data_IF_831264546199
#
_entry.id   IF_831264546199
#
_cell.length_a   1.000
_cell.length_b   1.000
_cell.length_c   1.000
_cell.angle_alpha   90.00
_cell.angle_beta   90.00
_cell.angle_gamma   90.00
#
_symmetry.space_group_name_H-M   'P 1'
#
loop_
_entity.id
_entity.type
_entity.pdbx_description
1 polymer ?
#
# COMPACT_ATOMS: atom_id res chain seq x y z
N UNK A 1 49.33 46.44 -22.06
CA UNK A 1 48.33 46.41 -20.27
C UNK A 1 47.32 45.46 -20.52
N UNK A 2 47.24 44.84 -19.67
CA UNK A 2 45.76 43.75 -19.56
C UNK A 2 46.00 42.57 -19.54
N UNK A 3 46.27 41.65 -18.88
CA UNK A 3 46.06 40.23 -18.62
C UNK A 3 45.05 39.20 -18.48
N UNK A 4 44.14 38.84 -19.26
CA UNK A 4 43.14 37.86 -18.59
C UNK A 4 44.00 36.35 -18.58
N UNK A 5 43.67 36.14 -17.00
CA UNK A 5 44.37 34.45 -16.72
C UNK A 5 43.35 33.14 -16.79
N UNK A 6 43.71 32.60 -17.83
CA UNK A 6 43.35 31.22 -18.26
C UNK A 6 43.63 30.07 -16.51
N UNK A 7 42.29 30.14 -16.21
CA UNK A 7 42.42 28.98 -15.36
C UNK A 7 42.76 27.54 -15.61
N UNK A 8 44.08 27.20 -15.32
CA UNK A 8 44.22 25.60 -14.99
C UNK A 8 43.46 25.01 -14.16
N UNK A 9 42.51 23.70 -15.27
CA UNK A 9 41.79 22.80 -14.87
C UNK A 9 42.73 21.56 -13.58
N UNK A 10 42.48 21.77 -12.19
CA UNK A 10 43.20 20.93 -11.55
C UNK A 10 42.72 19.07 -12.52
N UNK A 11 43.43 18.58 -12.69
CA UNK A 11 43.11 17.41 -12.69
C UNK A 11 42.63 16.26 -11.90
N UNK A 12 41.94 15.94 -11.65
CA UNK A 12 41.19 14.69 -10.58
C UNK A 12 42.52 13.52 -10.68
N UNK A 13 43.32 13.42 -9.80
CA UNK A 13 44.43 12.11 -9.38
C UNK A 13 43.41 10.71 -9.45
N UNK A 14 43.48 9.59 -11.02
CA UNK A 14 43.03 8.44 -10.63
C UNK A 14 43.51 7.89 -9.68
N UNK A 15 42.81 7.08 -8.94
CA UNK A 15 42.96 6.25 -7.42
C UNK A 15 43.88 5.17 -8.07
N UNK A 16 44.90 5.11 -6.82
CA UNK A 16 45.84 3.97 -7.28
C UNK A 16 45.57 2.59 -6.81
N UNK A 17 46.10 1.85 -7.59
CA UNK A 17 45.97 -0.03 -6.99
C UNK A 17 46.17 -0.07 -5.88
N UNK A 18 44.83 -0.93 -5.63
CA UNK A 18 45.07 -1.55 -4.31
C UNK A 18 46.34 -2.48 -3.81
N UNK A 19 46.83 -2.78 -4.80
CA UNK A 19 48.56 -3.28 -4.23
C UNK A 19 49.03 -2.18 -3.77
N UNK A 20 49.54 -0.85 -3.92
CA UNK A 20 49.80 -0.06 -3.85
C UNK A 20 50.05 0.47 -2.45
N UNK A 21 48.74 0.74 -1.96
CA UNK A 21 48.42 1.17 -1.06
C UNK A 21 48.41 0.16 0.50
N UNK A 22 48.70 -1.08 -0.25
CA UNK A 22 48.84 -2.09 0.94
C UNK A 22 50.80 -1.53 1.47
N UNK A 23 51.47 -1.59 0.39
CA UNK A 23 52.76 -1.18 0.68
C UNK A 23 53.40 0.07 0.86
N UNK A 24 52.73 0.80 0.96
CA UNK A 24 52.49 2.58 1.82
C UNK A 24 51.89 1.86 3.52
N UNK A 25 53.51 2.21 4.08
CA UNK A 25 53.41 1.80 5.81
C UNK A 25 52.67 3.07 6.31
N UNK A 26 51.14 3.14 6.16
CA UNK A 26 50.75 4.34 6.52
C UNK A 26 49.62 3.99 7.43
N UNK A 27 49.73 3.79 9.00
CA UNK A 27 48.84 3.37 9.39
C UNK A 27 47.54 3.94 9.59
N UNK A 28 46.85 3.46 9.23
CA UNK A 28 45.27 3.86 9.49
C UNK A 28 44.81 4.49 10.75
N UNK A 29 44.55 5.84 10.87
CA UNK A 29 43.88 6.88 12.08
C UNK A 29 42.82 6.04 12.59
N UNK A 30 42.77 6.01 14.39
CA UNK A 30 42.28 5.13 15.09
C UNK A 30 40.35 5.50 15.02
N UNK A 31 39.27 5.44 15.17
CA UNK A 31 38.28 5.83 14.76
C UNK A 31 38.37 5.81 16.49
N UNK A 32 37.83 7.55 16.89
CA UNK A 32 37.19 8.12 18.33
C UNK A 32 36.43 7.14 18.78
N UNK A 33 36.27 6.84 20.28
CA UNK A 33 35.52 5.90 20.62
C UNK A 33 33.58 6.37 20.60
N UNK A 34 32.61 5.19 20.46
CA UNK A 34 31.50 5.33 19.90
C UNK A 34 31.23 5.68 21.64
N UNK A 35 29.59 6.76 21.65
CA UNK A 35 29.26 7.07 23.35
C UNK A 35 28.59 6.33 23.69
N UNK A 36 28.21 5.65 25.01
CA UNK A 36 27.74 5.10 25.72
C UNK A 36 26.60 4.94 25.64
N UNK A 37 25.51 4.28 26.00
CA UNK A 37 24.10 4.44 25.91
C UNK A 37 23.78 4.43 27.35
N UNK A 38 23.85 5.78 27.69
CA UNK A 38 23.02 5.70 29.36
C UNK A 38 21.28 5.85 29.31
N UNK A 39 20.80 4.98 30.50
CA UNK A 39 19.35 5.01 30.58
C UNK A 39 19.08 6.12 31.18
N UNK A 40 17.45 6.89 30.00
CA UNK A 40 17.09 7.88 30.91
C UNK A 40 16.63 7.77 32.34
N UNK A 41 17.15 8.81 33.30
CA UNK A 41 16.12 9.14 34.29
C UNK A 41 15.65 10.30 34.18
N UNK A 42 14.39 10.98 34.67
CA UNK A 42 13.51 11.63 34.32
C UNK A 42 14.01 13.54 34.73
N UNK A 43 15.45 13.50 34.45
CA UNK A 43 15.79 14.93 34.68
C UNK A 43 17.20 15.35 33.67
N UNK A 44 16.95 14.68 32.62
CA UNK A 44 17.85 15.10 31.79
C UNK A 44 17.11 16.35 30.58
N UNK A 45 18.08 17.75 30.84
CA UNK A 45 18.23 18.90 29.82
C UNK A 45 18.39 18.22 28.43
N UNK A 46 17.35 19.00 27.51
CA UNK A 46 16.92 18.25 25.94
C UNK A 46 18.61 18.22 25.17
N UNK A 47 19.66 17.48 25.01
CA UNK A 47 20.34 17.19 24.29
C UNK A 47 20.35 17.76 22.75
N UNK A 48 20.87 19.20 22.82
CA UNK A 48 21.01 19.69 21.30
C UNK A 48 21.33 19.11 20.07
N UNK A 49 20.32 18.66 18.97
CA UNK A 49 20.58 18.50 18.12
C UNK A 49 21.20 19.27 17.09
N UNK A 50 22.18 18.39 16.20
CA UNK A 50 22.94 19.74 15.64
C UNK A 50 22.61 20.01 14.23
N UNK A 51 22.58 21.57 14.01
CA UNK A 51 21.66 22.31 13.10
C UNK A 51 21.53 21.49 11.78
N UNK A 52 22.80 20.61 11.29
CA UNK A 52 22.46 19.85 10.07
C UNK A 52 21.49 19.02 9.87
N UNK A 53 21.70 17.96 10.88
CA UNK A 53 20.66 16.83 11.01
C UNK A 53 19.41 17.91 11.61
N UNK A 54 19.09 18.87 12.04
CA UNK A 54 17.65 19.27 12.03
C UNK A 54 17.32 20.05 10.80
N UNK A 55 18.07 20.22 10.12
CA UNK A 55 17.64 21.16 8.85
C UNK A 55 17.36 19.82 7.88
N UNK A 56 17.96 19.11 7.91
CA UNK A 56 17.91 17.85 7.07
C UNK A 56 16.43 16.79 7.70
N UNK A 57 16.17 16.83 8.49
CA UNK A 57 14.85 16.22 9.09
C UNK A 57 13.91 17.19 8.73
N UNK A 58 13.90 18.55 9.23
CA UNK A 58 13.25 19.91 8.61
C UNK A 58 12.22 19.61 6.89
N UNK A 59 13.60 19.30 5.84
CA UNK A 59 13.41 19.34 4.62
C UNK A 59 12.94 17.81 4.54
N UNK A 60 13.06 16.50 4.97
CA UNK A 60 12.48 15.57 4.67
C UNK A 60 11.12 15.04 5.37
N UNK A 61 11.09 16.66 6.21
CA UNK A 61 9.22 16.46 7.07
C UNK A 61 8.25 17.15 6.18
N UNK A 62 9.05 18.45 5.59
CA UNK A 62 8.55 19.05 4.34
C UNK A 62 8.10 18.26 3.09
N UNK A 63 9.40 17.11 2.76
CA UNK A 63 9.22 16.63 1.10
C UNK A 63 7.87 15.56 1.84
N UNK A 64 7.33 15.42 2.60
CA UNK A 64 6.77 14.37 3.42
C UNK A 64 5.48 15.11 3.47
N UNK A 65 5.31 16.18 3.92
CA UNK A 65 3.55 16.79 4.11
C UNK A 65 3.76 17.51 2.54
N UNK A 66 4.30 17.76 1.43
CA UNK A 66 4.45 18.51 0.59
C UNK A 66 3.52 16.33 -0.60
N UNK A 67 4.64 15.13 -0.54
CA UNK A 67 3.64 14.62 -1.17
C UNK A 67 2.27 14.26 -0.34
N UNK A 68 1.67 14.32 0.89
CA UNK A 68 0.69 13.57 1.65
C UNK A 68 -0.46 14.81 1.28
N UNK A 69 -0.15 16.39 0.72
CA UNK A 69 -1.16 17.22 0.39
C UNK A 69 -0.87 17.49 -1.32
N UNK A 70 0.00 16.64 -2.28
CA UNK A 70 -0.22 16.81 -3.75
C UNK A 70 -1.39 15.57 -3.50
N UNK A 71 -1.50 14.36 -2.74
CA UNK A 71 -2.37 13.31 -2.65
C UNK A 71 -3.90 13.51 -1.98
N UNK A 72 -4.06 15.22 -1.98
CA UNK A 72 -5.09 15.19 -0.92
C UNK A 72 -6.29 16.18 -2.26
N UNK A 73 -5.34 16.62 -3.23
CA UNK A 73 -6.11 17.70 -4.32
C UNK A 73 -6.95 17.55 -4.96
N UNK A 74 -8.23 17.35 -5.62
CA UNK A 74 -8.99 16.95 -7.04
C UNK A 74 -7.53 17.72 -8.14
N UNK A 75 -7.22 16.98 -9.14
CA UNK A 75 -6.73 17.56 -10.33
C UNK A 75 -7.59 18.12 -11.41
N UNK A 76 -7.53 19.92 -11.40
CA UNK A 76 -8.02 20.03 -12.86
C UNK A 76 -7.58 19.34 -13.90
N UNK A 77 -8.22 19.37 -14.97
CA UNK A 77 -7.63 18.56 -16.17
C UNK A 77 -6.03 19.21 -16.95
N UNK A 78 -5.23 18.68 -17.45
CA UNK A 78 -3.90 18.96 -17.69
C UNK A 78 -3.85 19.68 -18.26
N UNK A 79 -3.07 20.65 -17.76
CA UNK A 79 -2.45 21.96 -18.60
C UNK A 79 -0.90 21.38 -18.98
N UNK A 80 -0.92 21.25 -20.53
CA UNK A 80 0.60 20.83 -20.79
C UNK A 80 1.82 21.47 -20.30
N UNK A 81 3.17 21.60 -19.99
CA UNK A 81 4.05 21.75 -19.91
C UNK A 81 4.89 22.01 -21.46
N UNK A 82 5.37 23.04 -21.28
CA UNK A 82 6.29 23.60 -22.57
C UNK A 82 7.53 23.05 -22.08
N UNK A 83 8.66 22.92 -23.47
CA UNK A 83 9.45 21.87 -23.05
C UNK A 83 10.66 22.31 -22.68
N UNK A 84 11.22 22.00 -21.52
CA UNK A 84 12.84 22.28 -21.26
C UNK A 84 13.70 21.17 -21.75
N UNK A 85 14.75 21.78 -22.05
CA UNK A 85 15.94 21.14 -22.68
C UNK A 85 16.89 19.46 -21.74
N UNK A 86 17.03 18.93 -22.39
CA UNK A 86 17.33 17.64 -22.33
C UNK A 86 19.20 18.05 -21.20
N UNK A 87 19.37 17.83 -19.96
CA UNK A 87 20.23 17.71 -19.23
C UNK A 87 20.53 16.57 -18.68
N UNK A 88 21.42 15.64 -19.50
CA UNK A 88 21.74 14.36 -19.45
C UNK A 88 22.94 14.53 -18.03
N UNK A 89 22.25 14.40 -17.07
CA UNK A 89 23.45 14.46 -15.46
C UNK A 89 23.18 12.84 -15.21
N UNK A 90 24.32 12.50 -15.07
CA UNK A 90 24.91 11.00 -14.24
C UNK A 90 24.25 10.19 -13.87
N UNK A 91 23.58 9.28 -14.49
CA UNK A 91 23.02 7.90 -14.60
C UNK A 91 24.85 7.20 -13.52
N UNK A 92 25.10 7.47 -12.17
CA UNK A 92 25.72 6.59 -11.86
C UNK A 92 25.56 7.21 -10.43
N UNK A 93 24.53 7.03 -9.74
CA UNK A 93 24.42 6.78 -8.12
C UNK A 93 24.16 5.33 -7.75
N UNK A 94 25.54 4.76 -7.50
CA UNK A 94 25.37 3.66 -7.12
C UNK A 94 25.01 3.26 -5.85
N UNK A 95 23.94 3.47 -5.84
CA UNK A 95 23.32 2.89 -4.18
C UNK A 95 21.77 1.53 -4.58
N UNK A 96 22.37 0.65 -4.57
CA UNK A 96 21.81 -0.34 -4.57
C UNK A 96 22.99 -2.21 -4.72
N UNK A 97 23.62 -1.41 -3.98
CA UNK A 97 24.46 -2.54 -2.13
C UNK A 97 23.26 -2.98 -1.66
N UNK A 98 22.06 -3.36 -2.30
CA UNK A 98 21.32 -3.91 -1.40
C UNK A 98 21.55 -5.12 -1.62
N UNK A 99 22.66 -6.29 -0.68
CA UNK A 99 22.45 -7.70 -1.39
C UNK A 99 21.78 -8.47 -1.17
N UNK A 100 21.15 -9.26 -2.26
CA UNK A 100 20.13 -9.98 -2.08
C UNK A 100 20.59 -10.85 -0.16
N UNK A 101 19.53 -10.23 0.47
CA UNK A 101 19.67 -11.27 1.74
C UNK A 101 18.23 -10.90 2.77
N UNK A 102 17.45 -10.41 2.08
CA UNK A 102 16.20 -10.06 2.50
C UNK A 102 15.28 -11.53 2.53
N UNK A 103 15.87 -12.36 2.45
CA UNK A 103 15.13 -13.71 2.21
C UNK A 103 14.20 -13.70 3.44
N UNK A 104 13.17 -13.68 3.53
CA UNK A 104 11.87 -13.19 4.58
C UNK A 104 11.68 -14.81 5.22
N UNK A 105 12.55 -15.25 6.24
CA UNK A 105 12.33 -16.00 6.55
C UNK A 105 10.76 -16.28 7.52
N UNK A 106 10.20 -15.37 6.89
CA UNK A 106 8.65 -15.37 7.87
C UNK A 106 7.79 -15.87 6.48
N UNK A 107 8.03 -15.96 5.76
CA UNK A 107 6.90 -16.65 4.39
C UNK A 107 6.20 -18.14 4.45
N UNK A 108 7.16 -18.34 5.36
CA UNK A 108 6.75 -20.21 5.87
C UNK A 108 5.36 -19.78 6.74
N UNK A 109 5.62 -18.83 7.96
CA UNK A 109 4.94 -18.25 8.61
C UNK A 109 3.83 -17.75 8.59
N UNK A 110 3.97 -16.37 7.20
CA UNK A 110 3.02 -16.48 6.62
C UNK A 110 2.24 -17.22 6.15
N UNK A 111 2.53 -18.24 5.27
CA UNK A 111 1.69 -19.12 4.86
C UNK A 111 0.91 -20.00 5.66
N UNK A 112 1.48 -19.83 7.13
CA UNK A 112 0.85 -20.70 8.13
C UNK A 112 -0.35 -19.87 8.67
N UNK A 113 0.06 -18.51 8.86
CA UNK A 113 -1.19 -17.79 9.62
C UNK A 113 -2.11 -17.51 8.07
N UNK A 114 -1.85 -17.40 6.97
CA UNK A 114 -3.12 -17.50 6.51
C UNK A 114 -3.65 -18.91 6.02
N UNK A 115 -3.27 -19.78 6.10
CA UNK A 115 -4.42 -20.93 6.65
C UNK A 115 -5.14 -21.04 8.01
N UNK A 116 -4.01 -20.39 8.90
CA UNK A 116 -4.97 -20.72 10.20
C UNK A 116 -6.04 -19.90 10.34
N UNK A 117 -6.04 -19.08 9.89
CA UNK A 117 -6.76 -17.47 9.40
C UNK A 117 -7.90 -18.20 8.68
N UNK A 118 -7.75 -19.12 8.10
CA UNK A 118 -8.79 -19.77 6.57
C UNK A 118 -9.11 -21.22 7.79
N UNK A 119 -8.43 -21.72 8.46
CA UNK A 119 -8.91 -22.77 9.78
C UNK A 119 -9.59 -22.09 10.66
N UNK A 120 -9.93 -21.12 11.16
CA UNK A 120 -10.76 -20.29 11.75
C UNK A 120 -12.12 -20.03 11.26
N UNK A 121 -11.65 -19.84 9.74
CA UNK A 121 -12.60 -19.54 9.12
C UNK A 121 -13.53 -20.78 8.71
N UNK A 122 -13.14 -21.64 8.29
CA UNK A 122 -13.50 -22.71 7.60
C UNK A 122 -14.28 -24.00 8.35
N UNK A 123 -14.09 -23.79 10.20
CA UNK A 123 -14.65 -24.96 10.62
C UNK A 123 -16.66 -24.43 11.30
N UNK A 124 -16.59 -22.91 11.14
CA UNK A 124 -18.18 -22.53 11.63
C UNK A 124 -18.85 -21.82 10.70
N UNK A 125 -18.25 -21.05 9.31
CA UNK A 125 -18.83 -20.37 8.16
C UNK A 125 -19.26 -21.08 6.79
N UNK A 126 -19.02 -22.14 6.89
CA UNK A 126 -18.62 -22.77 4.90
C UNK A 126 -20.47 -22.35 4.98
N UNK A 127 -21.84 -23.07 5.45
CA UNK A 127 -22.59 -22.84 5.13
C UNK A 127 -23.80 -21.49 5.21
N UNK A 128 -22.90 -20.47 5.96
CA UNK A 128 -23.41 -19.37 5.58
C UNK A 128 -22.74 -18.52 5.19
N UNK A 129 -21.74 -18.57 4.53
CA UNK A 129 -20.88 -17.94 3.63
C UNK A 129 -21.53 -18.67 2.13
N UNK A 130 -21.83 -19.73 1.71
CA UNK A 130 -22.59 -20.04 0.66
C UNK A 130 -23.92 -19.14 0.03
N UNK A 131 -24.54 -18.50 1.29
CA UNK A 131 -25.68 -17.82 1.21
C UNK A 131 -25.71 -16.19 0.82
N UNK A 132 -24.22 -15.83 1.14
CA UNK A 132 -23.85 -14.56 0.94
C UNK A 132 -22.42 -14.53 -0.34
N UNK A 133 -22.48 -15.68 -1.25
CA UNK A 133 -21.57 -15.45 -2.31
C UNK A 133 -22.39 -15.55 -3.47
N UNK A 134 -22.11 -14.50 -4.21
CA UNK A 134 -22.23 -14.18 -5.73
C UNK A 134 -22.47 -15.51 -6.50
N UNK A 135 -23.66 -15.88 -7.04
CA UNK A 135 -23.33 -16.94 -8.24
C UNK A 135 -22.46 -16.52 -9.37
N UNK A 136 -21.62 -17.71 -9.74
CA UNK A 136 -20.59 -17.41 -10.58
C UNK A 136 -19.90 -16.17 -10.93
N UNK A 137 -18.90 -16.28 -11.01
CA UNK A 137 -17.17 -15.25 -11.02
C UNK A 137 -17.80 -14.35 -12.53
N UNK A 138 -17.37 -13.15 -12.24
CA UNK A 138 -16.89 -12.21 -13.28
C UNK A 138 -15.75 -12.65 -14.33
N UNK A 139 -16.14 -12.68 -15.29
CA UNK A 139 -14.69 -13.53 -16.40
C UNK A 139 -13.40 -12.71 -16.02
N UNK A 140 -12.47 -13.56 -15.84
CA UNK A 140 -11.13 -13.26 -15.70
C UNK A 140 -10.70 -12.97 -16.70
N UNK A 141 -10.09 -11.77 -16.81
CA UNK A 141 -9.27 -11.23 -18.67
C UNK A 141 -7.71 -10.84 -18.45
N UNK A 142 -7.10 -11.33 -19.62
CA UNK A 142 -5.86 -11.23 -19.66
C UNK A 142 -4.92 -9.84 -19.52
N UNK A 143 -4.29 -9.49 -18.63
CA UNK A 143 -3.16 -8.55 -18.14
C UNK A 143 -3.21 -7.65 -19.87
N UNK A 144 -2.79 -8.50 -20.58
CA UNK A 144 -2.70 -8.23 -22.15
C UNK A 144 -4.10 -7.03 -22.19
N UNK A 145 -5.32 -7.44 -22.27
CA UNK A 145 -6.80 -6.99 -22.61
C UNK A 145 -6.98 -6.13 -21.87
N UNK A 146 -6.61 -6.09 -20.51
CA UNK A 146 -6.82 -5.47 -19.39
C UNK A 146 -6.30 -3.34 -19.77
N UNK A 147 -4.71 -3.85 -19.85
CA UNK A 147 -4.41 -2.63 -20.61
C UNK A 147 -4.89 -2.27 -21.66
N UNK A 148 -4.61 -3.16 -22.89
CA UNK A 148 -5.73 -2.75 -23.88
C UNK A 148 -6.76 -2.21 -23.77
N UNK A 149 -7.48 -2.56 -23.04
CA UNK A 149 -9.06 -1.89 -22.67
C UNK A 149 -8.60 -0.42 -21.95
N UNK A 150 -7.75 -0.59 -20.83
CA UNK A 150 -7.73 0.59 -20.00
C UNK A 150 -7.21 1.62 -21.08
N UNK A 151 -6.59 1.64 -22.23
CA UNK A 151 -5.98 2.36 -23.06
C UNK A 151 -6.83 3.00 -24.16
N UNK A 152 -7.62 2.02 -24.50
CA UNK A 152 -8.49 2.15 -25.26
C UNK A 152 -9.97 2.99 -24.65
N UNK A 153 -10.49 2.90 -23.29
CA UNK A 153 -11.06 4.05 -22.80
C UNK A 153 -10.52 5.16 -22.53
N UNK A 154 -8.94 5.50 -22.17
CA UNK A 154 -8.19 6.73 -21.84
C UNK A 154 -8.53 7.73 -23.26
N UNK A 155 -8.27 6.73 -24.41
CA UNK A 155 -8.09 7.23 -25.61
C UNK A 155 -9.61 7.75 -26.25
N UNK A 156 -10.75 7.11 -25.38
CA UNK A 156 -12.44 7.60 -25.49
C UNK A 156 -12.43 8.87 -24.93
N UNK A 157 -12.36 9.24 -24.13
CA UNK A 157 -12.17 10.18 -22.67
C UNK A 157 -11.66 10.76 -23.60
N UNK A 158 -10.43 11.00 -24.61
CA UNK A 158 -9.68 12.05 -25.04
C UNK A 158 -10.64 12.48 -26.10
N UNK A 159 -10.58 11.63 -27.05
CA UNK A 159 -11.40 12.03 -28.15
C UNK A 159 -12.31 12.68 -28.15
N UNK A 160 -13.63 12.37 -26.98
CA UNK A 160 -14.74 12.63 -26.62
C UNK A 160 -14.59 14.23 -26.50
N UNK A 161 -13.45 14.72 -25.50
CA UNK A 161 -12.97 16.24 -25.21
C UNK A 161 -12.36 16.92 -26.40
N UNK A 162 -11.69 16.03 -27.28
CA UNK A 162 -11.02 16.66 -28.31
C UNK A 162 -11.86 16.79 -30.11
N UNK A 163 -12.87 16.33 -30.04
CA UNK A 163 -14.15 16.32 -31.17
C UNK A 163 -14.74 17.96 -31.14
N UNK A 164 -14.16 18.38 -29.95
CA UNK A 164 -14.65 20.05 -29.91
C UNK A 164 -13.82 21.09 -30.01
N UNK A 165 -12.41 20.35 -30.39
CA UNK A 165 -11.19 21.52 -31.07
C UNK A 165 -10.27 20.76 -32.56
N UNK A 166 -10.79 20.87 -33.01
CA UNK A 166 -9.90 20.04 -34.95
C UNK A 166 -9.64 19.44 -34.59
N UNK A 167 -9.91 18.56 -35.67
CA UNK A 167 -9.43 16.95 -36.51
C UNK A 167 -8.20 16.19 -36.67
N UNK A 168 -7.47 16.38 -36.02
CA UNK A 168 -5.96 15.58 -36.22
C UNK A 168 -5.99 13.97 -35.25
N UNK A 169 -6.67 13.15 -36.01
CA UNK A 169 -6.40 11.81 -35.74
C UNK A 169 -4.95 11.54 -36.23
N UNK A 170 -4.04 11.56 -35.40
CA UNK A 170 -2.79 11.47 -35.20
C UNK A 170 -2.56 9.72 -34.23
N UNK A 171 -3.05 8.35 -34.96
CA UNK A 171 -2.64 7.37 -34.28
C UNK A 171 -1.15 7.23 -33.85
N UNK A 172 -0.45 7.72 -33.10
CA UNK A 172 1.26 8.26 -32.89
C UNK A 172 1.41 6.82 -33.00
N UNK A 173 1.67 5.89 -33.58
CA UNK A 173 2.32 4.59 -33.95
C UNK A 173 3.94 4.97 -32.65
N UNK A 174 4.36 3.84 -31.90
CA UNK A 174 5.36 3.80 -31.05
C UNK A 174 6.80 3.26 -32.82
N UNK A 175 8.15 4.04 -32.50
CA UNK A 175 9.10 3.84 -33.26
C UNK A 175 9.53 1.99 -33.49
N UNK A 176 9.76 1.78 -34.47
CA UNK A 176 10.00 0.26 -35.07
C UNK A 176 11.43 -0.08 -34.07
N UNK A 177 12.22 0.42 -33.60
CA UNK A 177 13.47 0.63 -32.71
C UNK A 177 13.23 0.31 -31.51
N UNK A 178 12.16 0.98 -30.67
CA UNK A 178 11.53 0.80 -29.38
C UNK A 178 11.02 -0.63 -29.17
N UNK A 179 10.09 -0.62 -30.71
CA UNK A 179 9.44 -1.98 -30.40
C UNK A 179 10.02 -2.69 -30.04
N UNK A 180 10.99 -3.25 -31.35
CA UNK A 180 12.09 -4.76 -31.11
C UNK A 180 12.78 -4.49 -29.99
N UNK A 181 13.16 -3.67 -29.26
CA UNK A 181 14.27 -3.34 -27.96
C UNK A 181 13.43 -3.98 -26.93
N UNK A 182 11.64 -3.80 -26.69
CA UNK A 182 11.23 -3.97 -25.86
C UNK A 182 10.57 -5.52 -25.49
N UNK A 183 10.21 -5.63 -26.84
CA UNK A 183 9.85 -7.33 -27.43
C UNK A 183 10.86 -8.32 -26.76
N UNK A 184 12.17 -7.83 -27.34
CA UNK A 184 13.50 -8.59 -26.64
C UNK A 184 13.76 -8.37 -24.78
N UNK A 185 13.02 -7.13 -24.66
CA UNK A 185 12.97 -7.57 -23.07
C UNK A 185 12.08 -8.16 -22.83
N UNK A 186 10.91 -8.29 -22.89
CA UNK A 186 10.03 -9.18 -23.05
C UNK A 186 10.32 -10.90 -22.59
N UNK A 187 10.94 -11.16 -23.90
CA UNK A 187 11.50 -12.39 -23.81
C UNK A 187 12.92 -12.72 -22.96
N UNK A 188 13.70 -11.54 -22.24
CA UNK A 188 14.17 -11.85 -21.02
C UNK A 188 13.85 -11.85 -20.00
N UNK A 189 12.24 -11.21 -19.75
CA UNK A 189 11.90 -10.97 -18.87
C UNK A 189 10.76 -12.47 -18.49
N UNK A 190 10.56 -13.04 -19.10
CA UNK A 190 9.56 -14.50 -19.39
C UNK A 190 10.94 -15.56 -18.56
N UNK A 191 12.21 -15.23 -18.79
CA UNK A 191 12.92 -16.14 -18.29
C UNK A 191 13.46 -15.97 -16.66
N UNK A 192 13.66 -14.43 -16.77
CA UNK A 192 14.48 -13.91 -15.61
C UNK A 192 14.09 -14.77 -13.75
N UNK A 193 15.11 -15.04 -13.39
CA UNK A 193 15.41 -15.15 -11.96
C UNK A 193 15.67 -14.69 -11.26
N UNK A 194 17.06 -14.09 -11.12
CA UNK A 194 17.37 -13.09 -10.75
C UNK A 194 18.78 -12.63 -11.60
N UNK A 195 19.70 -11.27 -10.46
CA UNK A 195 20.69 -10.71 -10.65
C UNK A 195 19.90 -9.36 -11.51
N UNK A 196 20.64 -8.42 -12.77
CA UNK A 196 20.58 -7.13 -12.82
C UNK A 196 19.15 -7.22 -13.75
N UNK A 197 18.02 -6.31 -13.71
CA UNK A 197 16.98 -6.06 -14.27
C UNK A 197 17.56 -5.58 -15.41
N UNK A 198 17.41 -5.69 -17.22
CA UNK A 198 17.99 -4.56 -17.70
C UNK A 198 17.54 -3.10 -17.89
N UNK A 199 18.51 -2.43 -18.82
CA UNK A 199 18.38 -0.75 -18.07
C UNK A 199 17.30 -0.52 -18.74
N UNK A 200 16.76 -0.65 -20.67
CA UNK A 200 15.86 0.01 -20.94
C UNK A 200 14.12 -0.48 -19.80
N UNK A 201 14.17 -1.65 -19.13
CA UNK A 201 13.09 -1.81 -18.53
C UNK A 201 13.17 -1.22 -17.07
N UNK A 202 14.14 -0.61 -16.57
CA UNK A 202 14.28 0.47 -15.37
C UNK A 202 14.01 1.55 -15.90
N UNK A 203 14.09 2.22 -16.84
CA UNK A 203 13.44 3.53 -17.30
C UNK A 203 12.16 3.55 -17.70
N UNK A 204 11.19 2.62 -17.90
CA UNK A 204 9.86 2.65 -17.87
C UNK A 204 9.28 2.95 -16.81
N UNK A 205 9.42 3.21 -16.12
CA UNK A 205 8.15 4.01 -15.28
C UNK A 205 8.49 5.96 -15.50
N UNK A 206 9.70 6.11 -15.86
CA UNK A 206 9.57 7.89 -16.03
C UNK A 206 9.17 8.21 -17.71
N UNK A 207 8.56 6.94 -18.26
CA UNK A 207 8.55 7.14 -19.62
C UNK A 207 6.92 7.89 -19.84
N UNK A 208 6.70 8.71 -20.84
CA UNK A 208 5.24 8.93 -21.18
C UNK A 208 4.17 8.16 -21.26
N UNK A 209 4.51 7.50 -22.26
CA UNK A 209 3.76 5.71 -22.96
C UNK A 209 4.00 4.89 -22.37
N UNK A 210 4.31 4.86 -21.08
CA UNK A 210 4.82 3.72 -20.33
C UNK A 210 4.05 2.05 -20.30
N UNK A 211 2.39 2.37 -20.44
CA UNK A 211 1.65 1.42 -20.29
C UNK A 211 1.26 1.14 -21.83
N UNK A 212 1.91 1.55 -22.71
CA UNK A 212 1.68 0.90 -24.22
C UNK A 212 3.25 0.14 -24.08
N UNK A 213 4.33 0.38 -23.97
CA UNK A 213 5.70 0.35 -24.08
C UNK A 213 5.35 -1.32 -22.82
N UNK A 214 4.89 -0.98 -21.61
CA UNK A 214 5.06 -1.98 -20.60
C UNK A 214 4.29 -4.01 -21.72
N UNK A 215 3.15 -3.23 -22.53
CA UNK A 215 2.51 -4.10 -23.65
C UNK A 215 3.20 -4.84 -24.11
N UNK A 216 4.00 -4.27 -24.66
CA UNK A 216 4.98 -5.14 -25.44
C UNK A 216 6.00 -5.74 -24.57
N UNK A 217 6.54 -5.71 -23.55
CA UNK A 217 7.19 -6.81 -22.55
C UNK A 217 6.15 -8.29 -22.36
N UNK A 218 4.75 -8.26 -22.83
CA UNK A 218 4.34 -9.39 -22.50
C UNK A 218 4.20 -9.71 -20.98
N UNK A 219 3.12 -8.74 -20.25
CA UNK A 219 3.70 -9.01 -18.82
C UNK A 219 2.74 -10.18 -18.39
N UNK A 220 1.83 -10.69 -18.95
CA UNK A 220 1.41 -12.35 -18.53
C UNK A 220 2.19 -13.23 -18.47
N UNK A 221 3.41 -13.12 -19.38
CA UNK A 221 4.71 -14.40 -19.47
C UNK A 221 5.87 -13.97 -18.69
N UNK A 222 5.83 -13.03 -17.92
CA UNK A 222 6.57 -12.86 -16.50
C UNK A 222 6.55 -13.43 -15.65
N UNK A 223 7.85 -14.30 -15.42
CA UNK A 223 8.45 -15.04 -13.78
C UNK A 223 7.44 -14.23 -12.69
N UNK A 224 7.58 -14.84 -11.80
CA UNK A 224 7.03 -14.41 -10.79
C UNK A 224 8.14 -13.51 -10.00
N UNK A 225 9.33 -13.93 -9.85
CA UNK A 225 10.55 -12.79 -9.91
C UNK A 225 10.84 -11.60 -10.86
N UNK A 226 10.31 -11.72 -12.06
CA UNK A 226 10.01 -10.38 -12.80
C UNK A 226 9.01 -9.62 -11.79
N UNK A 227 7.93 -10.01 -11.71
CA UNK A 227 6.42 -9.26 -11.13
C UNK A 227 7.11 -8.73 -10.26
N UNK A 228 8.38 -9.50 -9.00
CA UNK A 228 8.33 -8.80 -7.61
C UNK A 228 9.35 -7.84 -8.21
N UNK A 229 10.72 -7.86 -8.82
CA UNK A 229 11.88 -6.28 -9.63
C UNK A 229 10.84 -5.45 -10.38
N UNK A 230 9.53 -5.72 -10.86
CA UNK A 230 8.80 -4.95 -11.49
C UNK A 230 7.98 -3.94 -10.68
N UNK A 231 7.35 -4.63 -9.58
CA UNK A 231 6.59 -4.37 -8.14
C UNK A 231 7.64 -2.91 -7.95
N UNK A 232 8.20 -3.64 -7.05
CA UNK A 232 9.75 -2.90 -6.61
C UNK A 232 10.09 -1.44 -7.12
N UNK A 233 10.77 -1.89 -8.69
CA UNK A 233 11.01 -0.75 -9.25
C UNK A 233 9.85 0.40 -9.53
N UNK A 234 8.41 0.21 -9.57
CA UNK A 234 7.37 1.35 -10.05
C UNK A 234 6.89 1.90 -8.53
N UNK A 235 6.91 1.00 -7.42
CA UNK A 235 6.52 1.67 -6.45
C UNK A 235 7.84 2.31 -5.77
N UNK A 236 8.88 2.41 -5.88
CA UNK A 236 9.97 3.58 -5.66
C UNK A 236 10.34 4.77 -6.75
N UNK A 237 10.18 4.31 -8.51
CA UNK A 237 10.28 5.49 -9.14
C UNK A 237 9.17 5.97 -10.05
N UNK A 238 7.85 5.71 -9.94
CA UNK A 238 6.52 6.19 -10.57
C UNK A 238 5.82 7.08 -9.52
N UNK A 239 5.33 8.30 -10.21
CA UNK A 239 4.31 8.67 -9.68
C UNK A 239 2.99 8.09 -8.66
N UNK A 240 2.37 8.40 -7.80
CA UNK A 240 1.75 7.54 -7.84
C UNK A 240 0.18 7.23 -8.49
N UNK A 241 -0.36 7.77 -9.39
CA UNK A 241 -1.17 7.20 -10.37
C UNK A 241 -0.62 6.54 -11.07
N UNK A 242 0.44 6.63 -11.33
CA UNK A 242 0.98 5.21 -12.25
C UNK A 242 1.18 3.68 -11.35
N UNK A 243 1.27 4.36 -10.46
CA UNK A 243 1.78 3.47 -9.26
C UNK A 243 0.56 2.48 -9.12
N UNK A 244 -0.43 3.06 -9.10
CA UNK A 244 -2.01 2.65 -9.03
C UNK A 244 -2.50 1.71 -10.14
N UNK A 245 -2.22 2.25 -11.18
CA UNK A 245 -2.60 1.83 -12.38
C UNK A 245 -1.66 0.82 -12.60
N UNK A 246 -0.06 0.83 -12.37
CA UNK A 246 0.39 -0.62 -12.29
C UNK A 246 -0.04 -1.59 -11.46
N UNK A 247 -0.36 -1.17 -10.62
CA UNK A 247 -1.11 -2.37 -9.48
C UNK A 247 -2.52 -3.09 -9.69
N UNK A 248 -3.38 -1.97 -10.30
CA UNK A 248 -4.73 -2.70 -10.58
C UNK A 248 -4.71 -3.56 -12.18
N UNK A 249 -3.47 -2.88 -13.08
CA UNK A 249 -3.65 -3.62 -14.30
C UNK A 249 -2.59 -4.76 -14.32
N UNK A 250 -1.61 -4.95 -13.67
CA UNK A 250 -0.40 -5.68 -13.63
C UNK A 250 -0.67 -6.68 -12.28
N UNK A 251 -0.49 -6.01 -11.27
CA UNK A 251 -0.19 -6.89 -10.08
C UNK A 251 -0.96 -7.55 -9.49
N UNK A 252 -2.44 -6.99 -9.19
CA UNK A 252 -3.33 -7.58 -9.11
C UNK A 252 -4.37 -8.91 -9.45
N UNK A 253 -4.58 -8.31 -11.03
CA UNK A 253 -4.61 -9.56 -11.91
C UNK A 253 -3.75 -11.06 -11.83
N UNK A 254 -2.52 -10.67 -11.86
CA UNK A 254 -1.73 -11.60 -11.29
C UNK A 254 -1.22 -12.43 -10.59
N UNK A 255 -2.07 -11.81 -8.93
CA UNK A 255 -1.63 -12.16 -7.96
C UNK A 255 -2.98 -13.46 -8.13
N UNK A 256 -4.32 -12.80 -8.30
CA UNK A 256 -5.84 -13.28 -8.14
C UNK A 256 -5.64 -14.61 -9.05
N UNK A 257 -4.82 -14.51 -10.64
CA UNK A 257 -4.41 -16.19 -11.48
C UNK A 257 -3.45 -16.87 -10.59
N UNK A 258 -2.99 -16.88 -9.85
CA UNK A 258 -2.01 -17.64 -8.78
C UNK A 258 -2.41 -18.09 -8.31
N UNK A 259 -3.45 -17.22 -6.83
CA UNK A 259 -3.82 -17.55 -6.12
C UNK A 259 -5.07 -18.45 -6.38
N UNK A 260 -5.22 -18.67 -7.70
CA UNK A 260 -6.97 -19.79 -8.36
C UNK A 260 -6.31 -20.77 -8.85
N UNK A 261 -5.12 -20.72 -9.37
CA UNK A 261 -4.07 -22.33 -10.15
C UNK A 261 -3.80 -22.70 -8.77
N UNK A 262 -2.42 -22.29 -8.03
CA UNK A 262 -2.51 -23.07 -6.83
C UNK A 262 -2.81 -23.02 -5.69
N UNK A 263 -3.68 -22.35 -5.31
CA UNK A 263 -4.91 -22.61 -4.08
C UNK A 263 -3.31 -21.49 -2.57
N UNK A 264 -2.25 -21.61 -3.44
CA UNK A 264 -1.27 -20.48 -2.54
C UNK A 264 -0.68 -19.79 -3.33
N UNK A 265 -0.13 -18.46 -2.52
CA UNK A 265 0.63 -17.48 -3.53
C UNK A 265 2.06 -17.90 -3.64
N UNK A 266 2.94 -17.52 -4.87
CA UNK A 266 4.16 -17.94 -5.07
C UNK A 266 4.81 -16.55 -4.01
N UNK A 267 6.20 -17.49 -3.67
CA UNK A 267 6.90 -16.74 -2.70
C UNK A 267 6.90 -14.73 -3.49
N UNK A 268 7.87 -14.80 -4.71
CA UNK A 268 8.08 -13.74 -5.26
C UNK A 268 6.59 -12.96 -5.29
N UNK A 269 5.79 -12.93 -5.64
CA UNK A 269 4.69 -12.64 -5.67
C UNK A 269 3.93 -12.24 -4.41
N UNK A 270 4.40 -12.50 -2.97
CA UNK A 270 3.70 -12.46 -1.41
C UNK A 270 5.07 -11.37 -1.56
N UNK A 271 6.28 -11.83 -2.12
CA UNK A 271 7.30 -10.28 -1.77
C UNK A 271 7.33 -8.88 -2.42
N UNK A 272 6.43 -9.27 -3.52
CA UNK A 272 5.77 -8.29 -4.46
C UNK A 272 4.74 -6.98 -3.89
N UNK A 273 3.56 -8.26 -3.28
CA UNK A 273 2.59 -7.31 -1.93
C UNK A 273 3.20 -6.41 -1.07
N UNK A 274 4.98 -7.52 -0.26
CA UNK A 274 4.94 -6.44 0.56
C UNK A 274 5.70 -5.29 0.37
N UNK A 275 6.32 -5.35 -0.99
CA UNK A 275 6.89 -3.70 -1.49
C UNK A 275 5.82 -3.08 -1.98
N UNK A 276 4.61 -3.76 -2.45
CA UNK A 276 3.38 -2.57 -2.75
C UNK A 276 2.94 -1.85 -1.85
N UNK A 277 3.16 -2.42 -0.31
CA UNK A 277 2.42 -1.44 0.96
C UNK A 277 3.38 0.02 1.05
N UNK A 278 4.49 -0.18 0.23
CA UNK A 278 5.61 0.95 0.83
C UNK A 278 4.76 2.31 0.13
N UNK A 279 3.84 2.12 -0.76
CA UNK A 279 2.84 3.26 -1.63
C UNK A 279 1.26 2.89 -1.16
N UNK A 280 0.66 3.14 0.40
CA UNK A 280 -0.36 2.33 1.16
C UNK A 280 -2.01 3.23 0.33
N UNK A 281 -1.28 4.27 -0.08
CA UNK A 281 -2.73 5.03 -0.87
C UNK A 281 -3.34 4.16 -2.07
N UNK A 282 -1.59 3.93 -3.17
CA UNK A 282 -2.11 3.13 -3.91
C UNK A 282 -2.45 1.21 -4.37
N UNK A 283 -1.66 0.77 -2.71
CA UNK A 283 -2.40 -0.38 -2.28
C UNK A 283 -4.03 -0.61 -1.90
N UNK A 284 -4.16 0.25 -1.48
CA UNK A 284 -5.44 0.21 -0.89
C UNK A 284 -6.56 0.62 -2.24
N UNK A 285 -6.37 1.97 -3.11
CA UNK A 285 -7.38 2.17 -4.00
C UNK A 285 -7.06 0.96 -5.28
N UNK A 286 -6.61 0.20 -5.50
CA UNK A 286 -5.82 -0.21 -6.51
C UNK A 286 -6.08 -1.90 -6.24
N UNK A 287 -5.57 -2.44 -5.02
CA UNK A 287 -5.31 -3.91 -4.89
C UNK A 287 -6.98 -4.33 -3.69
N UNK A 288 -6.61 -3.93 -2.31
CA UNK A 288 -7.59 -4.11 -1.66
C UNK A 288 -8.77 -3.68 -2.30
N UNK A 289 -9.28 -2.15 -2.15
CA UNK A 289 -10.68 -1.86 -2.48
C UNK A 289 -11.47 -2.86 -3.76
N UNK A 290 -10.55 -2.72 -4.70
CA UNK A 290 -10.98 -3.78 -5.88
C UNK A 290 -11.14 -5.18 -4.97
N UNK A 291 -10.56 -5.66 -4.26
CA UNK A 291 -11.08 -6.52 -3.98
C UNK A 291 -12.50 -7.15 -2.79
N UNK A 292 -12.24 -6.05 -2.41
CA UNK A 292 -13.19 -5.75 -1.19
C UNK A 292 -14.89 -5.81 -2.36
N UNK A 293 -14.75 -4.32 -3.49
CA UNK A 293 -16.19 -4.26 -3.89
C UNK A 293 -15.64 -5.07 -5.06
N UNK A 294 -15.54 -5.81 -5.91
CA UNK A 294 -15.49 -6.62 -7.09
C UNK A 294 -16.43 -7.84 -6.26
N UNK A 295 -17.41 -8.61 -7.26
CA UNK A 295 -17.46 -9.42 -7.08
C UNK A 295 -16.86 -10.91 -7.68
N UNK A 296 -16.72 -11.59 -6.55
CA UNK A 296 -15.92 -12.57 -6.55
C UNK A 296 -14.54 -12.84 -6.02
N UNK A 297 -14.47 -12.17 -5.60
CA UNK A 297 -13.42 -12.09 -4.25
C UNK A 297 -13.21 -13.18 -3.07
N UNK A 298 -12.35 -14.14 -3.41
CA UNK A 298 -12.44 -15.86 -2.37
C UNK A 298 -12.47 -15.29 -0.99
N UNK A 299 -12.58 -16.05 0.00
CA UNK A 299 -11.92 -15.81 1.40
C UNK A 299 -10.61 -16.40 1.42
N UNK A 300 -10.00 -16.97 0.24
CA UNK A 300 -8.60 -17.01 0.27
C UNK A 300 -7.65 -16.20 -0.06
N UNK A 301 -8.13 -15.37 -1.24
CA UNK A 301 -7.44 -14.18 -2.16
C UNK A 301 -7.61 -13.36 -0.48
N UNK A 302 -8.70 -13.09 0.08
CA UNK A 302 -8.61 -12.22 1.79
C UNK A 302 -7.51 -12.56 2.50
N UNK A 303 -7.67 -13.80 2.91
CA UNK A 303 -6.86 -14.12 4.16
C UNK A 303 -5.52 -13.90 3.46
N UNK A 304 -4.90 -14.25 2.40
CA UNK A 304 -3.76 -14.18 1.82
C UNK A 304 -2.93 -12.65 2.23
N UNK A 305 -3.61 -11.38 1.30
CA UNK A 305 -3.71 -10.09 1.35
C UNK A 305 -3.88 -9.56 3.42
N UNK A 306 -4.77 -10.05 3.67
CA UNK A 306 -4.98 -9.85 5.03
C UNK A 306 -3.84 -10.19 5.98
N UNK A 307 -3.27 -11.67 6.02
CA UNK A 307 -1.85 -12.21 7.08
C UNK A 307 -0.55 -11.35 6.63
N UNK A 308 -0.88 -9.87 5.04
CA UNK A 308 0.29 -9.03 4.42
C UNK A 308 -0.05 -7.93 5.60
N UNK A 309 -1.31 -7.64 5.86
CA UNK A 309 -1.50 -6.20 6.10
C UNK A 309 -1.42 -6.38 7.54
N UNK A 310 -1.28 -7.59 8.80
CA UNK A 310 -0.94 -8.03 10.02
C UNK A 310 0.14 -7.83 10.12
N UNK A 311 1.27 -7.76 9.38
CA UNK A 311 2.97 -7.90 9.38
C UNK A 311 2.95 -6.49 9.31
N UNK A 312 2.44 -5.92 8.32
CA UNK A 312 3.13 -3.99 7.64
C UNK A 312 2.57 -3.14 8.76
N UNK A 313 3.24 -2.48 9.46
CA UNK A 313 3.08 -0.67 9.80
C UNK A 313 2.37 -0.12 8.76
N UNK A 314 1.16 0.59 8.87
CA UNK A 314 0.43 1.17 7.82
C UNK A 314 0.14 2.64 8.37
N UNK A 315 0.30 3.85 7.88
CA UNK A 315 0.01 5.22 8.75
C UNK A 315 -1.67 5.06 8.70
N UNK A 316 -2.00 5.65 9.86
CA UNK A 316 -3.35 5.85 10.19
C UNK A 316 -4.45 6.29 9.59
N UNK A 317 -3.62 7.57 8.58
CA UNK A 317 -4.94 8.23 8.02
C UNK A 317 -4.96 7.26 6.91
N UNK A 318 -4.38 6.77 6.17
CA UNK A 318 -4.68 5.31 4.60
C UNK A 318 -5.69 4.34 5.59
N UNK A 319 -5.04 4.27 6.62
CA UNK A 319 -5.96 2.84 7.28
C UNK A 319 -7.23 3.08 7.32
N UNK A 320 -7.63 4.67 8.19
CA UNK A 320 -8.63 4.74 8.40
C UNK A 320 -9.48 5.15 7.14
N UNK A 321 -9.09 5.88 6.26
CA UNK A 321 -9.43 5.82 4.73
C UNK A 321 -10.17 4.86 4.52
N UNK A 322 -9.37 3.82 4.24
CA UNK A 322 -9.84 2.33 3.50
C UNK A 322 -11.10 1.59 4.51
N UNK A 323 -10.98 1.65 6.29
CA UNK A 323 -12.08 1.72 6.54
C UNK A 323 -13.48 1.84 6.47
N UNK A 324 -13.44 2.69 6.26
CA UNK A 324 -14.84 4.19 5.64
C UNK A 324 -15.16 3.83 4.82
N UNK A 325 -13.96 3.64 2.94
CA UNK A 325 -14.67 2.62 2.30
C UNK A 325 -15.39 1.69 2.17
N UNK A 326 -14.55 0.58 2.85
CA UNK A 326 -15.33 -1.23 3.86
C UNK A 326 -16.38 -0.50 4.42
N UNK A 327 -16.71 0.10 5.50
CA UNK A 327 -17.93 0.29 5.51
C UNK A 327 -19.02 1.05 4.77
N UNK A 328 -18.86 1.73 3.49
CA UNK A 328 -19.80 2.15 2.98
C UNK A 328 -20.68 1.16 1.92
N UNK A 329 -19.69 -0.12 1.92
CA UNK A 329 -20.11 -1.54 1.34
C UNK A 329 -21.81 -2.01 1.82
N UNK A 330 -22.93 -2.29 1.13
CA UNK A 330 -24.15 -2.42 0.91
C UNK A 330 -24.73 -3.91 1.74
N UNK A 331 -24.13 -4.96 1.31
CA UNK A 331 -24.28 -6.39 1.49
C UNK A 331 -22.71 -6.64 2.23
N UNK A 332 -23.14 -7.81 3.07
CA UNK A 332 -22.49 -8.35 3.51
C UNK A 332 -21.36 -8.98 2.64
N UNK A 333 -19.89 -9.27 2.80
CA UNK A 333 -18.82 -10.17 2.01
C UNK A 333 -18.43 -10.79 3.25
N UNK A 334 -18.19 -11.69 2.91
CA UNK A 334 -16.95 -12.48 4.45
C UNK A 334 -15.69 -11.82 4.27
N UNK A 335 -14.77 -11.47 2.53
CA UNK A 335 -13.67 -10.91 2.23
C UNK A 335 -13.72 -9.53 3.70
N UNK A 336 -14.88 -8.39 3.03
CA UNK A 336 -14.48 -6.86 3.99
C UNK A 336 -14.71 -7.28 4.90
N UNK A 337 -15.55 -8.36 5.97
CA UNK A 337 -15.14 -8.75 7.30
C UNK A 337 -13.32 -9.32 7.70
N UNK A 338 -13.04 -9.76 7.09
CA UNK A 338 -11.76 -9.97 7.31
C UNK A 338 -10.97 -8.73 7.11
N UNK A 339 -10.73 -8.46 6.21
CA UNK A 339 -9.98 -6.65 6.12
C UNK A 339 -10.48 -6.26 6.96
N UNK A 340 -11.71 -5.54 7.46
CA UNK A 340 -11.98 -4.68 8.61
C UNK A 340 -12.20 -5.31 9.90
N UNK A 341 -11.71 -6.36 10.06
CA UNK A 341 -11.11 -7.69 11.56
C UNK A 341 -9.66 -7.16 11.37
N UNK A 342 -8.81 -7.32 10.51
CA UNK A 342 -7.69 -7.07 10.57
C UNK A 342 -6.92 -5.98 10.46
N UNK A 343 -7.74 -4.61 9.95
CA UNK A 343 -7.73 -3.15 10.24
C UNK A 343 -7.85 -2.58 11.24
N UNK A 344 -9.11 -3.28 12.15
CA UNK A 344 -9.43 -2.71 13.20
C UNK A 344 -8.24 -3.20 14.51
N UNK A 345 -7.87 -4.61 13.91
CA UNK A 345 -6.88 -4.66 15.15
C UNK A 345 -5.49 -4.57 15.22
N UNK A 346 -5.23 -3.51 13.97
CA UNK A 346 -4.16 -2.43 14.44
C UNK A 346 -4.19 -1.73 15.54
N UNK A 347 -5.25 -0.99 15.95
CA UNK A 347 -5.46 -0.64 16.78
C UNK A 347 -5.02 1.24 17.31
N UNK A 348 -5.40 1.41 15.76
CA UNK A 348 -4.81 2.75 15.30
C UNK A 348 -5.62 3.48 16.27
N UNK A 349 -5.66 4.94 16.95
CA UNK A 349 -6.47 6.00 17.35
C UNK A 349 -6.97 6.64 15.96
N UNK A 350 -8.16 5.83 15.89
CA UNK A 350 -9.21 6.66 14.68
C UNK A 350 -9.92 7.81 14.48
N UNK A 351 -10.21 8.78 13.62
CA UNK A 351 -10.97 9.87 13.50
C UNK A 351 -12.48 9.46 14.19
N UNK A 352 -13.27 10.37 14.58
CA UNK A 352 -14.62 9.97 15.20
C UNK A 352 -15.70 9.22 13.87
N UNK A 353 -14.93 10.48 13.18
CA UNK A 353 -16.05 10.19 11.38
C UNK A 353 -15.48 8.62 11.09
N UNK A 354 -14.64 8.05 11.01
CA UNK A 354 -14.53 6.51 10.55
C UNK A 354 -14.70 5.73 11.53
N UNK A 355 -14.56 5.90 12.73
CA UNK A 355 -15.75 5.10 14.09
C UNK A 355 -17.29 4.95 13.83
N UNK A 356 -17.67 6.71 13.27
CA UNK A 356 -19.55 6.21 13.35
C UNK A 356 -19.53 5.72 11.97
N UNK A 357 -18.74 5.85 10.88
CA UNK A 357 -19.18 5.20 9.69
C UNK A 357 -18.83 3.10 9.66
N UNK A 358 -17.94 2.98 10.71
CA UNK A 358 -17.92 1.43 11.22
C UNK A 358 -18.89 0.78 12.08
N UNK A 359 -19.64 2.02 13.05
CA UNK A 359 -20.97 1.58 14.12
C UNK A 359 -22.20 1.72 12.73
N UNK A 360 -22.57 2.86 11.71
CA UNK A 360 -23.31 2.51 10.87
C UNK A 360 -23.13 1.35 10.25
N UNK A 361 -21.90 0.88 9.01
CA UNK A 361 -21.84 -0.72 9.04
C UNK A 361 -22.61 -1.32 9.91
N UNK A 362 -22.45 -1.79 11.22
CA UNK A 362 -22.78 -2.59 11.94
C UNK A 362 -24.48 -2.36 11.91
N UNK A 363 -25.00 -1.48 12.55
CA UNK A 363 -25.94 -0.83 12.67
C UNK A 363 -27.48 -1.72 11.36
N UNK A 364 -26.98 -1.38 10.11
CA UNK A 364 -27.47 -1.63 9.16
C UNK A 364 -28.14 -2.77 8.67
N UNK A 365 -27.10 -4.00 9.65
CA UNK A 365 -27.69 -4.94 9.71
C UNK A 365 -28.59 -5.85 10.59
N UNK A 366 -29.69 -4.63 11.48
CA UNK A 366 -30.70 -4.94 12.05
C UNK A 366 -31.77 -5.00 11.44
N UNK A 367 -32.19 -4.90 9.95
CA UNK A 367 -33.12 -5.21 9.64
C UNK A 367 -32.70 -6.58 8.41
N UNK A 368 -31.72 -7.12 8.49
CA UNK A 368 -31.39 -7.83 7.66
C UNK A 368 -31.83 -9.31 8.23
N UNK A 369 -32.49 -10.25 7.44
CA UNK A 369 -33.37 -11.17 7.68
C UNK A 369 -32.36 -12.66 7.83
N UNK A 370 -31.19 -12.82 7.48
CA UNK A 370 -30.43 -13.79 7.42
C UNK A 370 -29.50 -13.94 8.66
N UNK A 371 -29.03 -14.91 9.26
CA UNK A 371 -28.11 -15.20 10.16
C UNK A 371 -26.94 -14.77 9.50
N UNK A 372 -26.20 -14.23 10.06
CA UNK A 372 -24.92 -13.50 10.17
C UNK A 372 -24.21 -14.27 10.16
N UNK A 373 -23.08 -14.34 9.42
CA UNK A 373 -21.51 -15.55 9.80
C UNK A 373 -20.56 -15.42 10.81
N UNK A 374 -20.01 -16.28 11.41
CA UNK A 374 -19.21 -15.85 12.60
C UNK A 374 -18.13 -14.86 11.76
N UNK A 375 -17.96 -14.28 11.37
CA UNK A 375 -16.76 -13.73 10.73
C UNK A 375 -17.52 -11.97 11.03
N UNK A 376 -18.60 -11.98 11.13
CA UNK A 376 -19.52 -10.84 10.93
C UNK A 376 -19.12 -10.67 12.47
N UNK A 377 -19.95 -11.46 13.52
CA UNK A 377 -19.63 -10.96 15.07
C UNK A 377 -17.60 -11.21 15.28
N UNK A 378 -17.05 -11.94 14.85
CA UNK A 378 -15.99 -11.90 15.16
C UNK A 378 -14.92 -10.09 14.97
N UNK A 379 -15.91 -9.76 13.44
CA UNK A 379 -15.37 -7.63 13.15
C UNK A 379 -15.96 -7.31 14.10
N UNK A 380 -17.36 -7.74 14.60
CA UNK A 380 -18.10 -6.45 15.14
C UNK A 380 -17.22 -6.86 17.15
N UNK A 381 -16.53 -7.90 17.67
CA UNK A 381 -16.11 -8.28 19.04
C UNK A 381 -14.80 -7.23 18.19
N UNK A 382 -13.81 -7.74 17.76
CA UNK A 382 -12.65 -6.64 17.93
C UNK A 382 -12.84 -5.30 17.93
N UNK A 383 -14.31 -4.31 16.74
CA UNK A 383 -14.42 -3.10 17.06
C UNK A 383 -14.66 -2.88 18.15
N UNK A 384 -15.54 -3.65 18.98
CA UNK A 384 -16.23 -3.06 20.56
C UNK A 384 -15.01 -3.57 21.52
N UNK A 385 -14.63 -4.06 21.53
CA UNK A 385 -13.02 -4.36 21.93
C UNK A 385 -12.22 -3.16 22.19
N UNK A 386 -11.73 -2.60 21.18
CA UNK A 386 -11.30 -1.62 21.12
C UNK A 386 -11.76 -0.23 21.20
N UNK A 387 -12.82 -0.28 20.58
CA UNK A 387 -13.23 1.31 20.55
C UNK A 387 -14.22 1.20 21.28
N UNK A 388 -15.23 0.73 22.29
CA UNK A 388 -15.88 0.67 23.58
C UNK A 388 -15.98 2.49 24.05
N UNK A 389 -15.08 2.35 24.77
CA UNK A 389 -14.63 3.49 25.29
C UNK A 389 -14.84 5.01 24.43
N UNK A 390 -14.62 5.00 23.38
CA UNK A 390 -14.77 6.49 22.06
C UNK A 390 -16.19 6.45 21.50
N UNK A 391 -16.92 5.21 21.67
CA UNK A 391 -17.88 5.16 21.23
C UNK A 391 -19.41 6.45 21.97
N UNK A 392 -20.07 6.93 21.11
CA UNK A 392 -21.63 7.63 22.33
C UNK A 392 -21.85 6.40 22.75
N UNK A 393 -22.84 7.14 23.86
CA UNK A 393 -23.57 6.25 24.82
C UNK A 393 -25.03 5.47 23.72
N UNK A 394 -25.55 6.11 22.94
CA UNK A 394 -26.02 5.86 22.08
C UNK A 394 -26.22 5.12 21.06
N UNK A 395 -24.75 5.11 20.08
CA UNK A 395 -24.35 3.67 19.54
C UNK A 395 -24.20 2.76 20.12
N UNK A 396 -23.46 2.94 21.49
CA UNK A 396 -23.32 1.46 22.24
C UNK A 396 -24.25 0.74 22.86
N UNK A 397 -25.63 1.78 22.82
CA UNK A 397 -27.01 1.18 22.99
C UNK A 397 -27.47 0.37 22.00
N UNK A 398 -27.77 1.05 20.63
CA UNK A 398 -27.65 0.62 19.36
C UNK A 398 -27.37 -0.34 19.10
N UNK A 399 -25.58 -1.03 18.98
CA UNK A 399 -25.07 -1.81 19.40
C UNK A 399 -25.29 -3.12 20.24
N UNK A 400 -25.85 -3.07 21.01
CA UNK A 400 -26.24 -3.82 22.25
C UNK A 400 -27.69 -3.89 21.74
N UNK A 401 -28.99 -3.51 21.52
CA UNK A 401 -29.97 -3.94 20.48
C UNK A 401 -29.46 -4.93 19.42
N UNK A 402 -28.33 -4.30 18.60
CA UNK A 402 -28.20 -5.17 17.54
C UNK A 402 -27.65 -6.55 17.79
N UNK A 403 -26.65 -6.50 19.04
CA UNK A 403 -26.16 -8.28 19.27
C UNK A 403 -27.59 -8.56 20.03
N UNK A 404 -28.34 -8.08 20.70
CA UNK A 404 -29.75 -8.75 20.72
C UNK A 404 -30.58 -9.57 19.93
N UNK A 405 -30.68 -9.01 19.06
CA UNK A 405 -31.26 -9.03 17.76
C UNK A 405 -30.89 -10.51 16.87
N UNK A 406 -29.34 -9.79 16.79
CA UNK A 406 -28.62 -10.53 15.99
C UNK A 406 -27.17 -11.86 17.45
N UNK A 407 -28.16 -12.59 17.29
CA UNK A 407 -27.08 -14.00 18.58
C UNK A 407 -26.35 -15.01 18.34
N UNK A 408 -24.78 -14.60 18.45
CA UNK A 408 -24.08 -15.77 18.24
C UNK A 408 -23.94 -16.11 19.93
N UNK A 409 -24.21 -17.58 20.29
CA UNK A 409 -23.81 -18.42 21.10
C UNK A 409 -22.70 -18.25 21.99
N UNK A 410 -21.90 -18.23 21.51
CA UNK A 410 -20.48 -17.84 22.19
C UNK A 410 -19.88 -16.45 22.22
N UNK A 411 -20.41 -15.48 20.99
CA UNK A 411 -19.77 -14.62 20.77
C UNK A 411 -20.58 -13.31 21.40
N UNK A 412 -21.63 -12.62 21.13
CA UNK A 412 -22.34 -11.84 21.51
C UNK A 412 -22.45 -11.81 22.93
N UNK A 413 -21.99 -12.88 23.97
CA UNK A 413 -22.10 -12.46 25.60
C UNK A 413 -20.95 -11.51 25.71
N UNK A 414 -19.88 -12.00 25.19
CA UNK A 414 -18.40 -11.18 24.86
C UNK A 414 -18.70 -9.83 24.52
N UNK A 415 -19.86 -9.73 23.05
CA UNK A 415 -19.54 -8.07 22.80
C UNK A 415 -20.39 -7.64 23.61
N UNK A 416 -21.23 -7.91 24.37
CA UNK A 416 -22.14 -7.18 25.63
C UNK A 416 -20.96 -6.69 26.67
N UNK A 417 -20.65 -7.61 27.22
CA UNK A 417 -19.38 -7.33 28.47
C UNK A 417 -18.95 -6.09 28.24
N UNK A 418 -18.18 -5.83 26.91
CA UNK A 418 -17.36 -4.77 26.50
C UNK A 418 -18.31 -3.51 25.92
N UNK A 419 -19.75 -3.70 25.92
CA UNK A 419 -20.60 -2.31 25.61
C UNK A 419 -21.47 -1.84 26.74
N UNK A 420 -21.61 -2.60 28.01
CA UNK A 420 -21.71 -2.47 29.47
C UNK A 420 -20.08 -1.45 29.82
N UNK A 421 -19.82 -0.38 29.06
CA UNK A 421 -18.71 0.43 29.63
C UNK A 421 -19.71 1.70 30.44
N UNK A 422 -19.54 2.16 31.89
CA UNK A 422 -19.61 2.84 32.53
C UNK A 422 -19.19 4.60 31.76
N UNK A 423 -20.07 5.34 31.40
CA UNK A 423 -19.83 6.58 31.17
C UNK A 423 -18.69 7.15 31.49
N UNK A 424 -17.38 8.15 30.97
CA UNK A 424 -16.69 8.62 32.20
C UNK A 424 -17.15 10.07 32.63
N UNK A 425 -17.25 9.75 33.29
CA UNK A 425 -17.67 10.73 34.79
C UNK A 425 -17.37 12.22 34.02
N UNK A 426 -17.74 13.01 33.34
CA UNK A 426 -17.37 14.42 33.31
C UNK A 426 -17.08 15.11 34.85
N UNK A 427 -16.29 14.77 35.15
CA UNK A 427 -16.28 15.71 36.57
C UNK A 427 -16.61 17.03 36.22
N UNK A 428 -18.46 17.44 36.81
CA UNK A 428 -18.38 18.44 36.68
C UNK A 428 -17.92 19.46 37.92
N UNK A 429 -17.18 20.73 37.39
CA UNK A 429 -16.52 21.11 38.64
C UNK A 429 -17.65 21.90 39.33
N UNK A 430 -18.45 21.52 40.38
CA UNK A 430 -19.03 21.82 41.02
C UNK A 430 -18.47 21.87 42.69
N UNK A 431 -17.81 22.39 43.20
CA UNK A 431 -17.31 23.02 44.27
C UNK A 431 -16.53 24.75 43.83
N UNK A 432 -17.04 25.66 44.79
CA UNK A 432 -18.32 25.83 45.71
C UNK A 432 -18.20 27.49 46.09
N UNK A 433 -19.76 27.59 46.55
CA UNK A 433 -19.67 28.79 47.08
C UNK A 433 -18.67 28.84 48.93
N UNK A 434 -17.94 29.39 49.25
CA UNK A 434 -17.25 30.03 50.16
C UNK A 434 -17.51 31.41 50.59
N UNK A 435 -18.90 31.17 50.95
CA UNK A 435 -19.11 32.63 52.22
C UNK A 435 -17.76 32.33 52.85
N UNK A 436 -17.14 34.06 53.22
CA UNK A 436 -16.47 34.51 54.26
C UNK A 436 -17.43 36.30 54.72
N UNK A 437 -17.30 35.86 56.24
CA UNK A 437 -18.11 36.79 56.66
C UNK A 437 -16.85 38.01 56.67
#
# INVERSE_FOLDING_TARGET
MGKTKKIKRSYKERRETLTKQILSTDRAKKKSPSPELVPLGDTAEPVAVAPSMSSKILRLAREQQQELMEEHLPHPPDRLPAPSLVHTANLDSDTSSDSGSDIDENYEQSVREARTLEKELGKQDADSIDKFLPAEGVGRYKISDLIEHALKEKRGELSDVRSHMSGASTGLSLDAPVVSLFKKVGVILSEYRAGKIPKAFKALPRLQRWEEILLLTEPDNWTAATVYQATRLFASNAVPSRVERFYRLVLLPRIRDDITEFGKLNYHLYAALKKSLFKPAAFFKSILLPLATTEGCSLREACIISSLLVKTSIPVLHSGACLMKLAETVHYSGPVSVFMRVLINKQYCLPYRVLDSLVNYFIRFDTNQHSLPVLWHQCLLVLVQTYSHDMAADQRQALTRLTDKKRHHSISPIIRKFLIVPDKVESQNSSGDMEIV
#
